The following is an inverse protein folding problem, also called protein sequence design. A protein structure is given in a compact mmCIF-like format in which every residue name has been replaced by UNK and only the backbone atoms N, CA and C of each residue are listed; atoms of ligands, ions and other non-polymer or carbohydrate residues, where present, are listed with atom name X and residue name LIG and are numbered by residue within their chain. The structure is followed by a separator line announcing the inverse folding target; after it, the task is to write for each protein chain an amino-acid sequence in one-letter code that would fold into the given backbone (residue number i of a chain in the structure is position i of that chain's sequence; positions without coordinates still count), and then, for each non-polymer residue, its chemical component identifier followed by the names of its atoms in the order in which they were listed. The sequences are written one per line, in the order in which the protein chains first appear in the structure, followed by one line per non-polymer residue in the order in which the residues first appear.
data_IF_220983586349
#
_entry.id   IF_220983586349
#
_cell.length_a   1.000
_cell.length_b   1.000
_cell.length_c   1.000
_cell.angle_alpha   90.00
_cell.angle_beta   90.00
_cell.angle_gamma   90.00
#
_symmetry.space_group_name_H-M   'P 1'
#
loop_
_entity.id
_entity.type
_entity.pdbx_description
1 polymer ?
#
# COMPACT_ATOMS: atom_id res chain seq x y z
N UNK A 1 -25.16 -22.08 -16.61
CA UNK A 1 -23.79 -22.35 -16.13
C UNK A 1 -22.45 -21.39 -16.73
N UNK A 2 -22.77 -21.05 -18.34
CA UNK A 2 -21.97 -19.62 -19.11
C UNK A 2 -22.42 -18.09 -18.10
N UNK A 3 -23.42 -17.74 -17.16
CA UNK A 3 -23.50 -16.85 -17.12
C UNK A 3 -22.44 -16.41 -15.60
N UNK A 4 -22.55 -17.41 -15.03
CA UNK A 4 -21.32 -17.32 -13.47
C UNK A 4 -19.98 -17.38 -14.18
N UNK A 5 -19.74 -17.99 -15.24
CA UNK A 5 -18.42 -17.41 -15.96
C UNK A 5 -18.40 -16.70 -16.10
N UNK A 6 -19.25 -15.88 -17.15
CA UNK A 6 -19.24 -14.08 -17.48
C UNK A 6 -18.61 -13.08 -15.91
N UNK A 7 -19.20 -13.40 -14.91
CA UNK A 7 -19.54 -13.00 -14.13
C UNK A 7 -18.35 -12.74 -13.30
N UNK A 8 -17.91 -14.34 -13.23
CA UNK A 8 -16.80 -14.34 -12.11
C UNK A 8 -15.21 -13.92 -12.82
N UNK A 9 -15.64 -13.51 -14.83
CA UNK A 9 -14.57 -12.93 -15.49
C UNK A 9 -14.47 -11.30 -15.16
N UNK A 10 -15.15 -11.38 -15.34
CA UNK A 10 -15.66 -9.38 -15.03
C UNK A 10 -15.40 -8.90 -13.88
N UNK A 11 -15.57 -9.88 -12.50
CA UNK A 11 -15.42 -9.62 -11.32
C UNK A 11 -13.86 -9.54 -11.14
N UNK A 12 -13.04 -10.57 -11.98
CA UNK A 12 -11.79 -10.98 -11.95
C UNK A 12 -11.06 -9.59 -12.46
N UNK A 13 -11.66 -8.60 -13.72
CA UNK A 13 -11.14 -7.73 -14.65
C UNK A 13 -10.93 -6.48 -13.52
N UNK A 14 -12.59 -6.06 -13.04
CA UNK A 14 -12.50 -5.47 -11.81
C UNK A 14 -11.56 -5.18 -11.27
N UNK A 15 -11.48 -6.12 -10.38
CA UNK A 15 -10.39 -6.47 -9.24
C UNK A 15 -9.24 -6.32 -9.88
N UNK A 16 -8.83 -6.81 -11.33
CA UNK A 16 -7.63 -6.41 -11.76
C UNK A 16 -7.37 -4.44 -11.91
N UNK A 17 -7.80 -4.21 -12.27
CA UNK A 17 -8.10 -2.72 -12.90
C UNK A 17 -7.98 -2.21 -11.39
N UNK A 18 -8.75 -2.58 -10.31
CA UNK A 18 -8.66 -1.66 -8.64
C UNK A 18 -7.39 -1.66 -8.05
N UNK A 19 -6.61 -2.45 -8.51
CA UNK A 19 -5.47 -2.91 -8.05
C UNK A 19 -4.36 -1.66 -8.55
N UNK A 20 -4.53 -1.45 -9.93
CA UNK A 20 -3.95 -0.35 -10.57
C UNK A 20 -3.72 0.77 -10.07
N UNK A 21 -5.81 1.33 -10.17
CA UNK A 21 -5.77 2.57 -9.56
C UNK A 21 -5.10 2.61 -8.50
N UNK A 22 -5.24 1.42 -7.87
CA UNK A 22 -4.75 2.26 -6.03
C UNK A 22 -2.92 2.70 -5.86
N UNK A 23 -2.18 1.36 -6.44
CA UNK A 23 -1.40 1.17 -7.18
C UNK A 23 -0.89 3.39 -7.34
N UNK A 24 -1.33 3.20 -8.74
CA UNK A 24 -1.69 4.91 -8.67
C UNK A 24 -1.44 5.96 -8.02
N UNK A 25 -2.78 5.64 -7.37
CA UNK A 25 -3.10 6.73 -6.65
C UNK A 25 -1.86 6.83 -5.39
N UNK A 26 -1.40 6.22 -4.89
CA UNK A 26 -0.16 5.72 -3.95
C UNK A 26 1.03 6.58 -4.48
N UNK A 27 1.22 6.37 -5.59
CA UNK A 27 2.27 6.52 -6.46
C UNK A 27 2.81 8.13 -6.59
N UNK A 28 1.64 8.48 -6.90
CA UNK A 28 1.56 9.92 -6.96
C UNK A 28 1.28 10.83 -5.43
N UNK A 29 0.93 10.56 -4.07
CA UNK A 29 0.71 11.02 -3.20
C UNK A 29 2.18 10.79 -2.59
N UNK A 30 2.94 9.60 -2.40
CA UNK A 30 4.09 9.62 -1.78
C UNK A 30 5.32 10.65 -1.81
N UNK A 31 6.44 10.52 -1.16
CA UNK A 31 7.50 11.90 -1.39
C UNK A 31 8.35 10.93 -2.38
N UNK A 32 8.25 9.58 -2.51
CA UNK A 32 9.27 9.03 -3.98
C UNK A 32 8.67 7.75 -4.48
N UNK A 33 8.35 7.59 -5.19
CA UNK A 33 8.32 5.85 -5.88
C UNK A 33 8.92 5.54 -6.76
N UNK A 34 9.38 4.39 -6.39
CA UNK A 34 10.03 3.57 -7.34
C UNK A 34 9.23 3.13 -8.57
N UNK A 35 9.41 2.86 -9.69
CA UNK A 35 8.51 2.42 -11.08
C UNK A 35 7.95 1.21 -10.89
N UNK A 36 8.40 0.42 -10.03
CA UNK A 36 7.59 -1.31 -9.66
C UNK A 36 7.04 -1.09 -8.30
N UNK A 37 5.57 -0.70 -8.29
CA UNK A 37 5.12 -0.46 -7.24
C UNK A 37 3.81 -1.10 -6.96
N UNK A 38 3.28 -2.15 -6.52
CA UNK A 38 2.06 -3.09 -6.44
C UNK A 38 1.74 -3.05 -5.36
N UNK A 39 -0.21 -2.53 -5.05
CA UNK A 39 -1.02 -2.56 -4.17
C UNK A 39 -1.76 -3.54 -4.49
N UNK A 40 -2.27 -4.81 -3.41
CA UNK A 40 -2.56 -6.36 -3.64
C UNK A 40 -4.38 -6.11 -3.11
N UNK A 41 -4.46 -5.13 -1.67
CA UNK A 41 -5.34 -5.02 -0.88
C UNK A 41 -5.44 -3.46 -0.60
N UNK A 42 -6.79 -3.58 0.15
CA UNK A 42 -6.86 -1.72 0.82
C UNK A 42 -5.52 -1.60 1.70
N UNK A 43 -4.75 -0.14 1.96
CA UNK A 43 -3.95 0.27 2.32
C UNK A 43 -4.38 1.35 2.68
N UNK A 44 -3.82 1.95 4.13
CA UNK A 44 -3.38 3.29 4.44
C UNK A 44 -2.37 3.57 4.83
N UNK A 45 -2.21 4.87 4.37
CA UNK A 45 -1.09 5.96 4.60
C UNK A 45 -1.17 7.33 5.61
N UNK A 46 -1.26 7.44 6.75
CA UNK A 46 -0.85 8.51 7.52
C UNK A 46 0.40 9.13 6.91
N UNK A 47 0.04 10.59 6.41
CA UNK A 47 1.22 11.43 6.15
C UNK A 47 2.53 11.07 4.63
N UNK A 48 1.41 10.38 3.49
CA UNK A 48 2.30 9.94 2.66
C UNK A 48 3.23 10.75 2.02
N UNK A 49 3.04 12.11 2.36
CA UNK A 49 4.07 12.58 1.84
C UNK A 49 5.19 12.82 2.41
N UNK A 50 5.22 11.91 3.79
CA UNK A 50 6.89 11.65 4.28
C UNK A 50 7.21 10.21 4.59
N UNK A 51 6.47 9.11 3.03
CA UNK A 51 6.66 7.90 2.88
C UNK A 51 7.91 8.05 1.48
N UNK A 52 8.45 7.15 1.61
CA UNK A 52 9.82 6.64 0.24
C UNK A 52 9.23 5.35 0.06
N UNK A 53 9.17 5.34 -1.34
CA UNK A 53 9.06 3.76 -1.66
C UNK A 53 9.97 3.64 -2.58
N UNK A 54 10.93 2.82 -2.58
CA UNK A 54 12.05 1.81 -3.22
C UNK A 54 10.75 1.46 -4.73
N UNK A 55 12.15 0.83 -5.59
CA UNK A 55 11.99 0.36 -6.84
C UNK A 55 11.56 -1.61 -6.03
N UNK A 56 10.37 -2.10 -6.59
CA UNK A 56 9.93 -3.74 -6.44
C UNK A 56 9.46 -3.74 -4.86
N UNK A 57 8.76 -3.04 -5.09
CA UNK A 57 8.24 -2.65 -3.33
C UNK A 57 6.59 -3.25 -3.83
N UNK A 58 6.15 -4.45 -2.72
CA UNK A 58 4.46 -4.40 -2.73
C UNK A 58 3.99 -4.85 -1.27
N UNK A 59 3.10 -4.47 -1.43
CA UNK A 59 2.13 -4.24 -0.03
C UNK A 59 0.36 -4.65 -0.51
N UNK A 60 0.01 -5.60 0.89
CA UNK A 60 -0.85 -6.56 0.69
C UNK A 60 -1.98 -5.46 1.65
N UNK A 61 -3.07 -6.24 1.49
CA UNK A 61 -4.24 -6.07 2.48
C UNK A 61 -4.18 -5.89 3.72
N UNK A 62 -4.53 -4.43 4.13
CA UNK A 62 -4.46 -3.97 5.77
C UNK A 62 -3.39 -2.94 5.92
N UNK A 63 -2.25 -3.37 4.96
CA UNK A 63 -1.13 -2.70 5.23
C UNK A 63 -1.31 -1.17 5.79
N UNK A 64 -0.70 -0.50 6.75
CA UNK A 64 -1.04 0.46 7.32
C UNK A 64 0.57 1.58 7.72
N UNK A 65 0.87 2.35 6.75
CA UNK A 65 2.01 2.93 7.15
C UNK A 65 1.75 4.56 7.95
N UNK A 66 2.28 5.21 9.17
CA UNK A 66 1.98 6.15 10.04
C UNK A 66 3.23 7.23 9.86
N UNK A 67 3.36 7.76 9.10
CA UNK A 67 4.52 8.30 8.90
C UNK A 67 4.51 10.11 9.55
N UNK A 68 4.44 9.58 11.07
CA UNK A 68 4.86 11.11 11.87
C UNK A 68 6.05 11.77 11.81
N UNK A 69 7.09 10.93 11.98
CA UNK A 69 8.14 10.88 10.83
C UNK A 69 8.46 10.20 9.62
N UNK A 70 9.90 10.59 9.17
CA UNK A 70 10.24 9.23 7.57
C UNK A 70 10.10 8.13 7.86
N UNK A 71 9.34 7.80 6.74
CA UNK A 71 9.43 5.97 6.81
C UNK A 71 10.15 5.79 5.01
N UNK A 72 11.06 4.73 5.03
CA UNK A 72 11.35 4.54 3.97
C UNK A 72 11.42 2.52 3.87
N UNK A 73 10.94 2.66 2.49
CA UNK A 73 10.75 1.06 2.19
C UNK A 73 11.65 1.04 0.58
N UNK A 74 13.14 0.11 1.34
CA UNK A 74 13.70 -0.03 0.67
C UNK A 74 13.60 -0.68 -0.98
N UNK A 75 14.45 -0.67 -1.58
CA UNK A 75 14.29 -2.16 -2.95
C UNK A 75 13.77 -3.65 -2.80
N UNK A 76 12.79 -3.99 -3.34
CA UNK A 76 12.60 -5.22 -3.15
C UNK A 76 11.49 -6.01 -2.10
N UNK A 77 10.69 -4.88 -1.00
CA UNK A 77 10.59 -4.82 0.31
C UNK A 77 9.06 -5.34 -0.62
N UNK A 78 8.64 -6.31 0.49
CA UNK A 78 6.94 -6.67 0.75
C UNK A 78 6.60 -6.55 2.09
N UNK A 79 5.83 -6.31 2.19
CA UNK A 79 4.55 -6.15 3.22
C UNK A 79 3.88 -7.39 3.25
N UNK A 80 3.37 -7.97 4.12
CA UNK A 80 2.69 -9.30 4.48
C UNK A 80 1.34 -8.29 4.95
N UNK A 81 0.09 -9.43 4.81
CA UNK A 81 -1.21 -8.57 5.17
C UNK A 81 -1.11 -7.83 6.30
N UNK A 82 -2.13 -6.75 6.85
CA UNK A 82 -2.14 -6.00 8.06
C UNK A 82 -0.22 -5.76 9.05
N UNK A 83 0.86 -5.47 8.28
CA UNK A 83 1.48 -4.74 8.62
C UNK A 83 1.47 -3.42 8.97
N UNK A 84 1.74 -3.40 10.45
CA UNK A 84 1.91 -1.65 10.48
C UNK A 84 3.18 -1.14 10.49
N UNK A 85 3.85 -0.11 9.75
CA UNK A 85 4.62 0.81 10.19
C UNK A 85 4.65 2.13 10.62
N UNK A 86 5.20 2.41 12.07
CA UNK A 86 4.92 3.61 12.57
C UNK A 86 6.34 4.18 13.16
N UNK A 87 6.15 5.31 12.48
CA UNK A 87 7.51 6.46 13.43
C UNK A 87 6.94 6.97 14.49
N UNK A 88 5.35 7.04 14.50
CA UNK A 88 4.44 7.82 15.78
C UNK A 88 5.18 6.72 17.58
N UNK A 89 5.67 7.69 18.27
CA UNK A 89 5.41 7.15 19.65
C UNK A 89 4.97 8.31 20.62
N UNK A 90 4.55 7.89 21.72
CA UNK A 90 4.03 8.21 22.97
C UNK A 90 5.21 8.17 23.54
N UNK A 91 5.72 9.02 24.85
CA UNK A 91 5.94 9.51 25.82
C UNK A 91 5.47 8.28 27.00
N UNK A 92 5.73 7.68 27.84
CA UNK A 92 5.36 7.17 28.66
C UNK A 92 5.22 7.44 30.01
N UNK A 93 6.50 8.28 29.89
CA UNK A 93 6.87 9.33 31.65
C UNK A 93 6.26 10.60 32.04
N UNK A 94 5.27 10.61 31.49
CA UNK A 94 4.51 11.48 32.39
C UNK A 94 3.40 11.30 33.39
N UNK A 95 4.47 10.94 34.46
CA UNK A 95 4.15 10.78 35.92
C UNK A 95 4.08 11.75 36.89
#
# INVERSE_FOLDING_TARGET
MMLKKLALRLFYIVRRGSRILRSAKWHMLVAQCGKRFWVFGRIRMDMPEKIYIGDRVSLNDGVFLIGRDEIRLGHGVTLSPHVLVTSASMDVHQG
#
